data_IF_355402191733
#
_entry.id   IF_355402191733
#
_cell.length_a   1.000
_cell.length_b   1.000
_cell.length_c   1.000
_cell.angle_alpha   90.00
_cell.angle_beta   90.00
_cell.angle_gamma   90.00
#
_symmetry.space_group_name_H-M   'P 1'
#
loop_
_entity.id
_entity.type
_entity.pdbx_description
1 polymer ?
#
# COMPACT_ATOMS: atom_id res chain seq x y z
N UNK A 1 -12.52 13.37 -17.04
CA UNK A 1 -11.01 12.70 -16.76
C UNK A 1 -10.55 11.41 -17.33
N UNK A 2 -9.78 10.76 -18.32
CA UNK A 2 -9.42 9.39 -17.89
C UNK A 2 -8.22 9.00 -17.47
N UNK A 3 -8.90 8.47 -16.07
CA UNK A 3 -7.79 7.69 -15.26
C UNK A 3 -6.87 6.54 -16.03
N UNK A 4 -5.26 6.56 -15.81
CA UNK A 4 -4.69 6.12 -16.67
C UNK A 4 -3.52 4.79 -15.39
N UNK A 5 -3.21 3.87 -15.58
CA UNK A 5 -2.46 3.20 -15.02
C UNK A 5 -1.29 3.57 -14.66
N UNK A 6 -0.87 4.26 -13.53
CA UNK A 6 0.45 4.82 -12.79
C UNK A 6 1.59 4.16 -13.39
N UNK A 7 2.90 4.42 -14.08
CA UNK A 7 3.93 3.66 -14.26
C UNK A 7 4.34 3.02 -12.81
N UNK A 8 5.21 1.52 -13.22
CA UNK A 8 5.80 1.40 -11.78
C UNK A 8 7.10 2.45 -11.61
N UNK A 9 7.69 2.24 -10.75
CA UNK A 9 8.72 3.27 -10.23
C UNK A 9 9.95 2.33 -10.63
N UNK A 10 9.62 0.91 -10.51
CA UNK A 10 11.00 0.41 -11.50
C UNK A 10 10.71 -0.91 -12.50
N UNK A 11 11.80 -1.76 -12.93
CA UNK A 11 11.35 -2.47 -13.73
C UNK A 11 10.67 -3.69 -13.01
N UNK A 12 9.39 -4.66 -14.10
CA UNK A 12 8.65 -5.58 -13.50
C UNK A 12 9.74 -6.95 -13.14
N UNK A 13 10.78 -6.80 -13.03
CA UNK A 13 11.83 -8.07 -12.26
C UNK A 13 12.67 -7.32 -11.31
N UNK A 14 12.49 -6.16 -11.09
CA UNK A 14 13.34 -5.19 -10.18
C UNK A 14 13.12 -5.83 -8.47
N UNK A 15 12.19 -6.17 -8.21
CA UNK A 15 12.09 -6.84 -6.85
C UNK A 15 12.31 -8.14 -6.69
N UNK A 16 12.74 -8.82 -7.73
CA UNK A 16 13.36 -10.29 -6.90
C UNK A 16 14.38 -10.59 -7.00
N UNK A 17 14.97 -11.70 -5.27
CA UNK A 17 14.04 -12.40 -5.67
C UNK A 17 12.92 -12.56 -4.50
N UNK A 18 12.69 -11.39 -3.97
CA UNK A 18 11.84 -11.46 -3.05
C UNK A 18 10.06 -10.98 -4.05
N UNK A 19 9.89 -10.71 -5.06
CA UNK A 19 8.60 -10.36 -5.65
C UNK A 19 8.94 -11.17 -7.15
N UNK A 20 8.12 -12.20 -7.53
CA UNK A 20 8.59 -12.50 -8.91
C UNK A 20 7.95 -11.59 -10.10
N UNK A 21 8.60 -11.56 -11.25
CA UNK A 21 8.12 -10.83 -12.56
C UNK A 21 6.50 -11.49 -12.54
N UNK A 22 6.36 -12.39 -12.55
CA UNK A 22 5.03 -13.29 -12.59
C UNK A 22 4.10 -12.49 -11.50
N UNK A 23 4.65 -12.42 -10.78
CA UNK A 23 3.66 -11.84 -9.37
C UNK A 23 3.42 -10.02 -10.04
N UNK A 24 4.43 -9.61 -10.47
CA UNK A 24 4.12 -8.03 -11.46
C UNK A 24 3.26 -8.17 -12.21
N UNK A 25 3.59 -9.13 -12.91
CA UNK A 25 2.96 -8.89 -14.42
C UNK A 25 1.17 -9.10 -14.10
N UNK A 26 0.84 -10.68 -13.22
CA UNK A 26 -1.20 -10.32 -12.59
C UNK A 26 -1.36 -8.87 -11.73
N UNK A 27 -0.35 -8.68 -10.81
CA UNK A 27 -1.06 -8.00 -9.44
C UNK A 27 -0.79 -6.16 -9.99
N UNK A 28 0.39 -5.86 -10.60
CA UNK A 28 -0.02 -4.75 -11.27
C UNK A 28 -0.35 -4.38 -13.03
N UNK A 29 -0.12 -5.51 -13.97
CA UNK A 29 -0.80 -5.70 -15.02
C UNK A 29 -2.31 -6.03 -15.60
N UNK A 30 -2.41 -6.71 -14.26
CA UNK A 30 -3.89 -7.40 -14.34
C UNK A 30 -5.28 -7.04 -13.81
N UNK A 31 -4.58 -7.03 -12.43
CA UNK A 31 -5.35 -6.55 -10.78
C UNK A 31 -5.45 -5.31 -10.87
N UNK A 32 -4.75 -4.26 -10.60
CA UNK A 32 -4.35 -2.66 -10.75
C UNK A 32 -4.76 -2.20 -12.11
N UNK A 33 -4.14 -2.99 -13.44
CA UNK A 33 -5.18 -1.68 -14.91
C UNK A 33 -7.04 -2.63 -14.77
N UNK A 34 -7.26 -3.70 -13.71
CA UNK A 34 -8.58 -3.93 -13.96
C UNK A 34 -9.34 -2.72 -13.07
N UNK A 35 -9.11 -2.51 -12.21
CA UNK A 35 -9.58 -1.59 -10.81
C UNK A 35 -9.56 0.28 -12.12
N UNK A 36 -8.19 0.34 -13.03
CA UNK A 36 -8.31 1.52 -13.61
C UNK A 36 -9.55 1.35 -14.79
N UNK A 37 -9.82 0.51 -15.40
CA UNK A 37 -10.81 -0.11 -16.38
C UNK A 37 -12.26 0.31 -15.73
N UNK A 38 -12.26 -0.81 -14.62
CA UNK A 38 -13.68 -0.42 -14.30
C UNK A 38 -13.75 0.62 -13.90
N UNK A 39 -12.87 1.97 -12.77
CA UNK A 39 -13.69 3.03 -12.55
C UNK A 39 -14.02 3.92 -13.85
N UNK A 40 -13.41 3.68 -14.77
CA UNK A 40 -13.31 4.49 -16.07
C UNK A 40 -14.53 3.89 -16.47
N UNK A 41 -15.41 3.05 -16.62
CA UNK A 41 -16.48 2.50 -16.80
C UNK A 41 -17.41 2.86 -15.78
N UNK A 42 -17.37 2.54 -14.73
CA UNK A 42 -18.27 3.61 -13.90
C UNK A 42 -18.56 4.77 -13.49
N UNK A 43 -17.79 5.63 -13.81
CA UNK A 43 -17.57 7.53 -13.69
C UNK A 43 -18.15 7.97 -14.69
N UNK A 44 -18.53 7.24 -16.01
CA UNK A 44 -19.31 7.86 -16.79
C UNK A 44 -20.34 8.13 -16.98
N UNK A 45 -20.32 9.38 -17.22
CA UNK A 45 -21.85 10.23 -16.90
C UNK A 45 -22.26 10.66 -15.79
N UNK A 46 -21.28 10.27 -14.94
CA UNK A 46 -21.67 10.76 -13.36
C UNK A 46 -20.65 12.21 -12.87
N UNK A 47 -21.09 12.49 -11.35
CA UNK A 47 -20.43 13.85 -10.67
C UNK A 47 -18.76 13.51 -11.42
N UNK A 48 -18.41 12.35 -10.87
CA UNK A 48 -16.92 11.89 -11.10
C UNK A 48 -15.83 11.60 -12.15
N UNK A 49 -17.11 11.44 -13.17
CA UNK A 49 -16.66 11.18 -14.90
C UNK A 49 -14.86 12.61 -14.60
N UNK A 50 -15.09 13.60 -14.48
CA UNK A 50 -14.14 14.21 -14.15
C UNK A 50 -13.14 14.80 -13.04
N UNK A 51 -13.50 14.04 -11.62
CA UNK A 51 -12.76 14.29 -10.45
C UNK A 51 -11.25 13.89 -10.68
N UNK A 52 -10.79 14.27 -9.35
CA UNK A 52 -9.67 13.56 -9.33
C UNK A 52 -9.60 12.43 -8.12
N UNK A 53 -8.75 11.25 -8.56
CA UNK A 53 -8.82 10.27 -8.05
C UNK A 53 -9.19 10.12 -6.51
N UNK A 54 -8.44 10.94 -5.83
CA UNK A 54 -9.05 11.31 -4.12
C UNK A 54 -9.90 11.86 -3.77
N UNK A 55 -10.41 12.89 -4.94
CA UNK A 55 -12.19 13.35 -4.67
C UNK A 55 -13.29 12.36 -4.78
N UNK A 56 -12.92 11.26 -5.53
CA UNK A 56 -13.64 9.54 -5.74
C UNK A 56 -13.72 9.35 -4.54
N UNK A 57 -12.26 8.74 -4.14
CA UNK A 57 -11.63 7.85 -2.85
C UNK A 57 -12.51 8.73 -1.67
N UNK A 58 -12.72 9.99 -1.27
CA UNK A 58 -13.35 10.69 -0.72
C UNK A 58 -14.76 10.96 -0.60
N UNK A 59 -15.39 11.05 -1.28
CA UNK A 59 -16.87 11.07 -1.57
C UNK A 59 -17.96 10.10 -2.24
N UNK A 60 -16.92 8.83 -3.18
CA UNK A 60 -17.72 7.90 -3.57
C UNK A 60 -18.26 6.85 -2.76
N UNK A 61 -19.06 6.16 -2.97
CA UNK A 61 -19.33 4.56 -2.06
C UNK A 61 -19.07 3.48 -3.23
N UNK A 62 -19.62 2.23 -2.73
CA UNK A 62 -20.00 1.25 -3.61
C UNK A 62 -18.73 0.81 -4.88
N UNK A 63 -19.03 0.52 -5.73
CA UNK A 63 -18.11 0.22 -6.90
C UNK A 63 -16.99 1.07 -7.25
N UNK A 64 -17.75 2.41 -7.26
CA UNK A 64 -16.86 3.12 -7.84
C UNK A 64 -15.69 3.84 -6.67
N UNK A 65 -16.25 3.58 -5.85
CA UNK A 65 -15.09 4.33 -4.40
C UNK A 65 -13.93 2.24 -4.15
N UNK A 66 -14.49 1.25 -4.51
CA UNK A 66 -13.88 0.25 -3.87
C UNK A 66 -12.75 0.18 -5.37
N UNK A 67 -12.87 0.62 -6.20
CA UNK A 67 -12.45 0.79 -7.82
C UNK A 67 -11.15 2.19 -7.35
N UNK A 68 -11.85 3.04 -7.18
CA UNK A 68 -10.90 3.80 -7.23
C UNK A 68 -9.81 4.21 -5.94
N UNK A 69 -10.22 3.54 -4.71
CA UNK A 69 -9.47 3.03 -3.13
C UNK A 69 -8.55 2.13 -3.86
N UNK A 70 -8.89 0.97 -4.63
CA UNK A 70 -8.04 -0.06 -4.90
C UNK A 70 -6.79 0.53 -6.20
N UNK A 71 -7.15 1.66 -6.99
CA UNK A 71 -6.16 2.23 -7.74
C UNK A 71 -4.99 3.08 -6.94
N UNK A 72 -5.79 3.50 -6.00
CA UNK A 72 -5.21 4.39 -5.22
C UNK A 72 -4.21 3.57 -4.02
N UNK A 73 -4.40 2.38 -3.13
CA UNK A 73 -3.66 1.82 -2.16
C UNK A 73 -2.94 1.13 -3.55
N UNK A 74 -2.34 0.79 -4.56
CA UNK A 74 -2.18 0.14 -5.50
C UNK A 74 -0.77 1.28 -5.62
N UNK A 75 -1.29 1.98 -5.59
CA UNK A 75 -0.07 3.42 -6.67
C UNK A 75 1.35 3.20 -4.79
N UNK A 76 0.33 3.54 -4.14
CA UNK A 76 1.13 3.80 -3.00
C UNK A 76 1.56 2.31 -2.42
N UNK A 77 1.29 1.53 -2.99
CA UNK A 77 2.36 0.15 -2.49
C UNK A 77 3.23 -0.14 -2.98
N UNK A 78 3.45 0.08 -4.55
CA UNK A 78 4.65 0.43 -5.39
C UNK A 78 5.00 1.03 -5.16
N UNK A 79 5.28 2.56 -4.50
CA UNK A 79 5.93 3.53 -4.02
C UNK A 79 6.54 2.91 -2.90
N UNK A 80 5.80 2.26 -1.83
CA UNK A 80 6.05 1.95 -0.57
C UNK A 80 7.21 0.73 -0.74
N UNK A 81 7.58 0.33 -1.76
CA UNK A 81 9.01 -0.84 -2.45
C UNK A 81 9.80 -0.27 -3.71
N UNK A 82 10.82 -0.35 -2.98
CA UNK A 82 12.40 0.05 -4.08
C UNK A 82 12.67 -1.33 -3.67
N UNK A 83 13.51 -2.00 -5.12
CA UNK A 83 15.22 -2.72 -5.21
C UNK A 83 15.86 -2.74 -4.62
N UNK A 84 15.94 -0.87 -3.95
CA UNK A 84 17.32 -0.99 -2.98
C UNK A 84 16.67 -0.74 -1.65
N UNK A 85 15.21 -0.50 -1.04
CA UNK A 85 14.65 -0.62 -0.29
C UNK A 85 15.57 -1.99 0.62
N UNK A 86 14.80 -2.00 1.97
CA UNK A 86 14.77 -2.57 3.53
C UNK A 86 16.04 -1.94 4.05
N UNK A 87 16.64 -2.54 5.14
CA UNK A 87 17.36 -1.79 6.25
C UNK A 87 16.53 -1.07 7.42
N UNK A 88 16.77 0.46 7.64
CA UNK A 88 16.22 1.02 8.42
C UNK A 88 16.10 2.00 8.14
N UNK A 89 14.82 2.81 8.36
CA UNK A 89 14.64 4.12 8.40
C UNK A 89 15.78 5.35 9.30
N UNK A 90 15.97 6.32 8.59
CA UNK A 90 17.00 6.98 8.94
C UNK A 90 16.13 8.28 9.40
N UNK A 91 16.62 9.30 10.02
CA UNK A 91 16.37 10.95 10.79
C UNK A 91 15.00 11.13 11.78
N UNK A 92 13.74 12.14 11.12
CA UNK A 92 12.94 12.26 11.95
C UNK A 92 12.48 10.98 12.12
N UNK A 93 11.78 9.96 11.27
CA UNK A 93 10.64 9.00 10.88
C UNK A 93 11.34 7.91 11.98
N UNK A 94 12.77 7.43 11.58
CA UNK A 94 13.52 7.05 12.97
C UNK A 94 12.97 7.36 14.04
N UNK A 95 13.11 8.40 14.30
CA UNK A 95 13.35 9.02 15.49
C UNK A 95 11.90 8.74 16.06
N UNK A 96 10.64 9.21 15.44
CA UNK A 96 9.24 8.89 15.79
C UNK A 96 8.94 7.40 15.84
N UNK A 97 9.79 6.54 15.14
CA UNK A 97 9.41 5.29 15.40
C UNK A 97 10.02 4.85 16.59
N UNK A 98 11.07 5.10 17.26
CA UNK A 98 11.73 4.77 18.21
C UNK A 98 11.19 5.51 19.45
N UNK A 99 10.53 6.24 19.55
CA UNK A 99 10.17 7.54 20.21
C UNK A 99 8.01 6.33 20.91
N UNK A 100 7.67 5.92 19.71
CA UNK A 100 6.49 5.38 19.37
C UNK A 100 6.76 3.57 20.26
N UNK A 101 7.27 2.72 19.54
CA UNK A 101 7.66 1.59 20.03
C UNK A 101 9.11 1.07 20.94
N UNK A 102 9.84 2.17 21.08
CA UNK A 102 11.31 1.80 21.71
C UNK A 102 12.39 1.68 21.09
N UNK A 103 12.03 0.86 19.56
CA UNK A 103 12.89 0.68 18.95
C UNK A 103 12.61 0.24 17.31
N UNK A 104 13.37 0.71 16.35
CA UNK A 104 12.94 0.00 14.99
C UNK A 104 12.43 -1.39 15.19
N UNK A 105 13.52 -2.61 15.68
CA UNK A 105 12.96 -3.82 15.69
C UNK A 105 11.75 -4.05 16.41
N UNK A 106 11.26 -3.57 17.33
CA UNK A 106 9.98 -3.75 18.29
C UNK A 106 8.99 -3.19 17.33
N UNK A 107 9.11 -2.00 16.51
CA UNK A 107 7.83 -1.47 15.46
C UNK A 107 8.21 -2.65 14.02
N UNK A 108 8.99 -3.29 13.77
CA UNK A 108 8.88 -4.05 12.87
C UNK A 108 8.15 -5.33 13.49
N UNK A 109 8.69 -5.99 14.74
CA UNK A 109 7.71 -7.12 15.38
C UNK A 109 6.42 -6.81 15.36
N UNK A 110 6.35 -5.65 15.91
CA UNK A 110 4.20 -5.39 16.09
C UNK A 110 3.79 -4.97 14.57
N UNK A 111 4.43 -4.02 13.31
CA UNK A 111 3.19 -4.43 12.68
C UNK A 111 3.49 -5.72 11.99
N UNK A 112 4.72 -6.61 12.05
CA UNK A 112 4.82 -7.94 11.05
C UNK A 112 3.52 -8.71 11.71
N UNK A 113 3.78 -8.82 13.01
CA UNK A 113 2.11 -9.42 14.12
C UNK A 113 1.00 -8.69 13.24
N UNK A 114 0.71 -7.13 13.27
CA UNK A 114 -0.73 -7.02 12.97
C UNK A 114 -1.10 -7.12 11.65
N UNK A 115 -0.18 -7.39 10.54
CA UNK A 115 -0.50 -7.76 9.36
C UNK A 115 -0.39 -8.84 9.12
N UNK A 116 0.05 -10.33 9.68
CA UNK A 116 -0.30 -11.29 9.54
C UNK A 116 -1.45 -12.00 9.88
N UNK A 117 -2.09 -11.22 10.85
CA UNK A 117 -3.18 -10.99 11.83
C UNK A 117 -4.57 -10.75 11.43
N UNK A 118 -4.12 -9.93 10.02
CA UNK A 118 -5.16 -8.81 9.46
C UNK A 118 -5.60 -10.15 9.11
N UNK A 119 -7.05 -10.21 9.25
CA UNK A 119 -7.95 -11.23 8.35
C UNK A 119 -8.61 -10.38 7.24
N UNK A 120 -7.80 -11.82 6.05
CA UNK A 120 -8.97 -11.75 4.65
C UNK A 120 -8.01 -11.00 3.89
N UNK A 121 -9.01 -10.61 2.60
CA UNK A 121 -8.11 -9.59 2.06
C UNK A 121 -8.42 -7.96 3.11
N UNK A 122 -6.78 -7.82 2.42
CA UNK A 122 -6.90 -6.43 3.89
C UNK A 122 -5.30 -5.89 3.41
N UNK A 123 -5.05 -4.72 3.91
CA UNK A 123 -3.86 -4.00 3.92
C UNK A 123 -3.54 -3.81 5.67
N UNK A 124 -2.37 -3.24 5.83
CA UNK A 124 -2.15 -2.96 6.81
C UNK A 124 -0.74 -1.57 6.29
N UNK A 125 -1.22 -0.45 7.24
CA UNK A 125 -0.20 1.02 7.51
C UNK A 125 0.18 1.22 8.39
N UNK A 126 1.79 1.79 7.78
CA UNK A 126 1.92 2.75 8.61
C UNK A 126 1.45 4.08 8.42
N UNK A 127 0.96 5.00 9.43
CA UNK A 127 -0.01 5.99 9.66
C UNK A 127 0.91 7.13 10.42
N UNK A 128 0.97 8.36 10.08
CA UNK A 128 1.11 9.40 11.00
C UNK A 128 -0.84 10.00 11.39
N UNK A 129 -1.08 9.60 12.21
CA UNK A 129 -1.96 11.20 13.18
C UNK A 129 -2.14 11.85 13.24
N UNK A 130 -3.44 12.72 13.09
CA UNK A 130 -3.80 14.13 13.20
C UNK A 130 -3.13 14.96 14.58
N UNK A 131 -2.26 14.21 15.71
CA UNK A 131 -1.55 14.51 16.40
C UNK A 131 -0.14 14.30 16.64
N UNK A 132 0.23 13.95 15.19
CA UNK A 132 1.41 13.68 15.02
C UNK A 132 2.15 12.21 15.26
N UNK A 133 1.23 11.46 16.49
CA UNK A 133 1.89 10.21 16.67
C UNK A 133 1.62 9.37 15.49
N UNK A 134 2.88 8.30 15.94
CA UNK A 134 2.59 7.00 14.68
C UNK A 134 1.98 6.15 14.92
N UNK A 135 0.98 5.33 14.01
CA UNK A 135 0.38 4.47 14.62
C UNK A 135 0.43 3.08 13.30
N UNK A 136 -0.05 1.65 13.85
CA UNK A 136 -0.19 0.78 12.86
C UNK A 136 -1.69 0.70 12.49
N UNK A 137 -2.31 0.64 11.39
CA UNK A 137 -3.70 0.45 11.02
C UNK A 137 -3.91 -0.13 10.14
N UNK A 138 -4.93 -1.43 10.45
CA UNK A 138 -5.45 -2.23 9.12
C UNK A 138 -6.64 -1.97 8.63
N UNK A 139 -6.65 -1.80 7.44
CA UNK A 139 -7.99 -1.88 6.74
C UNK A 139 -8.71 -3.10 5.63
N UNK A 140 -9.42 -3.33 5.41
CA UNK A 140 -10.14 -4.62 5.25
C UNK A 140 -10.33 -3.96 3.69
N UNK A 141 -10.51 -4.83 2.79
CA UNK A 141 -10.73 -4.84 1.66
C UNK A 141 -10.54 -3.91 0.61
N UNK A 142 -10.89 -2.68 0.11
CA UNK A 142 -10.80 -1.18 -0.50
C UNK A 142 -10.44 -0.37 0.51
N UNK A 143 -10.98 -0.96 1.59
CA UNK A 143 -10.56 0.76 2.61
C UNK A 143 -9.27 1.35 2.21
N UNK A 144 -9.04 2.24 3.00
CA UNK A 144 -7.80 3.32 2.73
C UNK A 144 -7.94 4.60 4.08
N UNK A 145 -6.67 4.42 4.69
CA UNK A 145 -6.72 5.94 5.54
C UNK A 145 -6.87 6.98 5.01
N UNK A 146 -6.79 7.39 3.32
CA UNK A 146 -7.12 8.64 2.88
C UNK A 146 -8.36 9.00 3.00
N UNK A 147 -9.39 7.97 3.48
CA UNK A 147 -10.92 8.91 3.60
C UNK A 147 -11.34 9.07 5.63
N UNK A 148 -9.73 9.25 5.75
CA UNK A 148 -9.71 9.49 7.74
C UNK A 148 -8.62 10.96 7.46
N UNK A 149 -8.50 11.29 8.64
CA UNK A 149 -7.69 12.23 8.99
C UNK A 149 -5.77 11.81 9.27
N UNK A 150 -5.82 10.42 8.98
CA UNK A 150 -4.71 9.70 9.04
C UNK A 150 -3.98 10.08 8.18
N UNK A 151 -2.26 10.30 7.26
CA UNK A 151 -1.55 10.21 6.62
C UNK A 151 -0.96 8.77 6.48
N UNK A 152 -1.14 8.40 5.46
CA UNK A 152 -0.09 7.10 5.28
C UNK A 152 1.27 7.25 4.52
N UNK A 153 2.09 6.29 5.57
CA UNK A 153 3.36 6.45 5.50
C UNK A 153 3.96 5.33 4.48
N UNK A 154 3.28 4.32 4.78
CA UNK A 154 3.94 3.30 3.69
C UNK A 154 2.46 2.24 4.21
N UNK A 155 2.26 1.13 3.24
CA UNK A 155 1.74 -0.15 3.35
C UNK A 155 2.05 -0.82 2.79
N UNK A 156 1.45 -2.43 3.32
CA UNK A 156 1.49 -3.53 3.14
C UNK A 156 0.51 -4.31 2.26
N UNK A 157 0.28 -4.41 1.08
CA UNK A 157 -1.08 -5.32 0.50
C UNK A 157 -0.95 -6.54 1.08
N UNK A 158 -2.28 -7.21 1.95
CA UNK A 158 -2.47 -8.29 2.00
C UNK A 158 -3.49 -9.40 1.86
N UNK A 159 -4.21 -8.65 0.43
CA UNK A 159 -4.62 -9.30 -0.26
C UNK A 159 -3.76 -11.01 -0.70
N UNK A 160 -4.75 -11.93 -0.85
CA UNK A 160 -3.59 -13.12 -1.88
C UNK A 160 -2.91 -12.68 -3.02
N UNK A 161 -3.75 -12.19 -3.89
CA UNK A 161 -2.74 -11.65 -4.92
C UNK A 161 -1.89 -11.23 -5.27
N UNK A 162 -1.36 -10.89 -4.18
CA UNK A 162 0.17 -9.64 -3.70
C UNK A 162 1.40 -10.94 -3.27
N UNK A 163 0.77 -12.20 -2.98
CA UNK A 163 1.95 -12.83 -2.40
C UNK A 163 1.44 -14.50 -2.93
N UNK A 164 0.55 -15.03 -3.13
CA UNK A 164 0.22 -16.40 -3.56
C UNK A 164 1.00 -16.94 -4.46
N UNK A 165 1.81 -16.17 -5.96
CA UNK A 165 2.39 -16.80 -6.61
C UNK A 165 3.25 -17.42 -6.15
N UNK A 166 4.24 -16.66 -5.20
CA UNK A 166 5.60 -16.05 -4.60
C UNK A 166 5.34 -17.78 -3.46
N UNK A 167 4.20 -17.29 -2.74
CA UNK A 167 4.24 -17.67 -0.99
C UNK A 167 3.39 -18.82 -0.90
N UNK A 168 2.09 -18.49 -1.63
CA UNK A 168 1.24 -19.73 -1.37
C UNK A 168 0.46 -18.87 -0.17
N UNK A 169 0.03 -20.04 0.72
CA UNK A 169 -0.42 -19.36 1.70
C UNK A 169 0.46 -19.35 3.47
N UNK A 170 1.75 -18.79 3.04
CA UNK A 170 2.62 -18.40 3.71
C UNK A 170 3.06 -16.66 4.28
N UNK A 171 1.77 -16.56 4.49
CA UNK A 171 1.70 -14.62 4.57
C UNK A 171 3.34 -14.43 5.31
N UNK A 172 3.22 -14.89 6.54
CA UNK A 172 4.65 -14.53 7.30
C UNK A 172 5.65 -14.50 6.34
N UNK A 173 6.66 -15.27 5.84
CA UNK A 173 7.26 -15.39 4.70
C UNK A 173 7.12 -14.26 3.78
N UNK A 174 6.62 -14.19 3.29
CA UNK A 174 5.63 -12.91 2.20
C UNK A 174 6.19 -11.33 2.85
N UNK A 175 5.80 -11.65 4.34
CA UNK A 175 6.34 -9.71 5.06
C UNK A 175 7.64 -10.17 5.59
N UNK A 176 8.01 -11.55 5.86
CA UNK A 176 9.86 -11.15 5.82
C UNK A 176 10.26 -10.79 4.10
N UNK A 177 9.89 -11.02 3.09
CA UNK A 177 10.38 -10.45 1.77
C UNK A 177 9.92 -8.70 1.65
N UNK A 178 8.92 -8.68 2.16
CA UNK A 178 8.38 -7.10 2.13
C UNK A 178 9.38 -6.23 3.11
N UNK A 179 9.58 -6.61 4.25
CA UNK A 179 10.79 -6.12 4.60
C UNK A 179 12.11 -5.88 4.06
N UNK A 180 12.66 -6.57 3.05
CA UNK A 180 13.94 -6.16 2.57
C UNK A 180 13.52 -5.50 1.50
N UNK A 181 12.32 -4.82 0.97
CA UNK A 181 11.80 -3.90 0.12
C UNK A 181 11.32 -2.96 0.12
N UNK A 182 10.98 -2.92 1.53
CA UNK A 182 10.67 -0.85 2.12
C UNK A 182 11.22 0.15 1.87
N UNK A 183 10.62 1.08 1.07
CA UNK A 183 11.13 2.06 0.86
C UNK A 183 11.16 2.93 1.89
N UNK A 184 11.98 3.25 2.76
CA UNK A 184 12.06 4.45 3.90
C UNK A 184 11.99 5.67 3.47
N UNK A 185 12.98 6.20 2.07
CA UNK A 185 13.01 7.78 1.67
C UNK A 185 11.41 7.86 1.23
N UNK A 186 10.47 7.10 0.56
CA UNK A 186 9.10 7.08 0.39
C UNK A 186 8.06 7.51 1.74
N UNK A 187 8.64 6.24 2.59
CA UNK A 187 8.20 6.62 3.91
C UNK A 187 8.27 8.15 4.77
N UNK A 188 9.84 8.41 4.52
CA UNK A 188 9.93 9.26 5.53
C UNK A 188 9.85 10.92 4.42
N UNK A 189 9.54 10.75 3.08
CA UNK A 189 8.95 11.78 2.47
C UNK A 189 7.30 12.24 2.66
N UNK A 190 6.67 11.31 3.13
CA UNK A 190 5.23 10.87 3.49
C UNK A 190 5.43 11.51 4.89
N UNK A 191 6.61 11.47 5.72
CA UNK A 191 6.16 11.95 7.12
C UNK A 191 6.53 13.05 7.20
N UNK A 192 7.23 14.19 6.69
CA UNK A 192 7.74 15.13 6.88
C UNK A 192 6.30 16.21 6.75
#
# INVERSE_FOLDING_TARGET
MEHTLPALPYAMDALQPHISKETLEFHYGKHHQTYVTNLNNLIKGTEFENASLEDIVKKSSGGVFNNAAQIWNHTFYWNSLSPKGGGKPAGALAAAIDAKWGSFDAFKEAFTKSAVGNFGSSWTWLVKKADSSLDIVNTSNAATPVTTADKPLMTCDLWEHAYYIDYRNRRPDYLGAFWSLVNWDFAAKNFS
#
